data_IF_902708981952
#
_entry.id   IF_902708981952
#
_cell.length_a   1.000
_cell.length_b   1.000
_cell.length_c   1.000
_cell.angle_alpha   90.00
_cell.angle_beta   90.00
_cell.angle_gamma   90.00
#
_symmetry.space_group_name_H-M   'P 1'
#
loop_
_entity.id
_entity.type
_entity.pdbx_description
1 polymer ?
#
# COMPACT_ATOMS: atom_id res chain seq x y z
N UNK A 1 21.37 -14.39 -44.30
CA UNK A 1 20.80 -15.63 -44.36
C UNK A 1 21.32 -16.42 -42.58
N UNK A 2 22.45 -17.35 -42.21
CA UNK A 2 23.18 -17.43 -41.20
C UNK A 2 22.81 -16.02 -40.01
N UNK A 3 23.31 -15.11 -40.73
CA UNK A 3 23.53 -14.01 -39.37
C UNK A 3 22.03 -13.78 -38.68
N UNK A 4 20.99 -13.94 -39.29
CA UNK A 4 20.16 -13.51 -39.18
C UNK A 4 19.26 -14.37 -38.77
N UNK A 5 19.77 -16.07 -39.24
CA UNK A 5 19.15 -16.87 -37.86
C UNK A 5 20.06 -17.19 -36.78
N UNK A 6 21.42 -16.62 -36.61
CA UNK A 6 22.20 -16.71 -35.52
C UNK A 6 21.72 -15.39 -34.28
N UNK A 7 21.07 -14.46 -34.75
CA UNK A 7 20.08 -13.44 -34.51
C UNK A 7 18.73 -13.75 -34.06
N UNK A 8 17.79 -14.52 -34.80
CA UNK A 8 16.94 -15.10 -33.82
C UNK A 8 17.46 -16.35 -32.87
N UNK A 9 18.63 -16.98 -33.13
CA UNK A 9 19.02 -18.22 -32.18
C UNK A 9 19.28 -17.72 -30.60
N UNK A 10 20.26 -16.22 -31.00
CA UNK A 10 20.13 -15.33 -29.90
C UNK A 10 19.01 -14.51 -28.86
N UNK A 11 18.16 -14.37 -30.09
CA UNK A 11 16.88 -13.62 -29.09
C UNK A 11 15.69 -15.18 -28.35
N UNK A 12 15.86 -16.14 -28.71
CA UNK A 12 15.36 -16.95 -28.13
C UNK A 12 16.64 -17.75 -26.97
N UNK A 13 17.71 -17.22 -26.53
CA UNK A 13 18.78 -17.63 -25.68
C UNK A 13 18.66 -16.59 -24.51
N UNK A 14 18.11 -15.81 -24.80
CA UNK A 14 17.97 -14.78 -23.72
C UNK A 14 16.81 -15.30 -22.42
N UNK A 15 17.76 -16.63 -22.04
CA UNK A 15 17.42 -17.47 -20.91
C UNK A 15 16.45 -17.09 -19.50
N UNK A 16 15.12 -17.62 -19.51
CA UNK A 16 14.83 -17.93 -18.52
C UNK A 16 15.95 -17.49 -17.08
N UNK A 17 15.83 -16.64 -17.04
CA UNK A 17 16.13 -16.46 -15.69
C UNK A 17 15.59 -16.79 -14.50
N UNK A 18 14.68 -17.21 -14.56
CA UNK A 18 13.71 -17.94 -13.79
C UNK A 18 14.55 -18.39 -12.47
N UNK A 19 15.05 -17.78 -11.87
CA UNK A 19 15.69 -18.11 -10.62
C UNK A 19 16.75 -17.74 -9.85
N UNK A 20 17.14 -16.35 -10.49
CA UNK A 20 17.57 -15.40 -9.35
C UNK A 20 17.28 -14.14 -8.75
N UNK A 21 17.03 -13.94 -8.02
CA UNK A 21 16.04 -12.78 -7.37
C UNK A 21 16.66 -11.48 -8.36
N UNK A 22 15.96 -10.05 -8.41
CA UNK A 22 16.67 -9.18 -9.26
C UNK A 22 17.56 -8.61 -8.15
N UNK A 23 17.38 -8.44 -6.56
CA UNK A 23 18.69 -8.09 -6.01
C UNK A 23 18.70 -9.00 -4.68
N UNK A 24 19.37 -8.96 -3.63
CA UNK A 24 19.31 -9.19 -2.24
C UNK A 24 18.14 -8.83 -1.69
N UNK A 25 17.07 -9.30 -1.04
CA UNK A 25 16.44 -8.88 0.01
C UNK A 25 15.99 -9.83 1.45
N UNK A 26 15.74 -9.14 2.12
CA UNK A 26 14.80 -9.09 3.65
C UNK A 26 13.90 -9.49 3.66
N UNK A 27 12.70 -10.56 3.61
CA UNK A 27 11.56 -10.76 4.50
C UNK A 27 10.84 -10.11 3.61
N UNK A 28 9.78 -9.29 3.27
CA UNK A 28 9.06 -9.23 2.16
C UNK A 28 9.54 -7.84 1.57
N UNK A 29 10.92 -7.84 0.79
CA UNK A 29 11.28 -7.26 -0.27
C UNK A 29 12.15 -6.02 0.27
N UNK A 30 12.83 -6.23 1.62
CA UNK A 30 13.54 -5.03 2.34
C UNK A 30 14.93 -4.97 1.45
N UNK A 31 15.44 -3.96 0.42
CA UNK A 31 17.19 -4.39 0.37
C UNK A 31 18.43 -4.68 1.46
N UNK A 32 18.92 -5.57 1.01
CA UNK A 32 20.13 -5.31 1.91
C UNK A 32 21.16 -4.70 1.85
N UNK A 33 20.39 -3.14 1.51
CA UNK A 33 21.84 -2.35 2.23
C UNK A 33 21.36 -1.66 3.53
N UNK A 34 22.69 -0.89 3.42
CA UNK A 34 23.26 0.22 4.64
C UNK A 34 21.86 0.56 5.15
N UNK A 35 20.95 0.60 6.81
CA UNK A 35 19.86 0.75 7.36
C UNK A 35 19.03 1.51 6.27
N UNK A 36 18.38 0.73 5.54
CA UNK A 36 16.94 0.87 4.93
C UNK A 36 15.92 0.92 5.66
N UNK A 37 15.16 2.40 4.65
CA UNK A 37 13.64 2.90 4.89
C UNK A 37 13.10 1.67 5.19
N UNK A 38 12.11 1.06 6.20
CA UNK A 38 11.81 -0.22 6.23
C UNK A 38 11.01 0.04 7.17
N UNK A 39 9.81 -1.00 7.14
CA UNK A 39 8.52 -1.55 8.10
C UNK A 39 8.78 -3.08 8.85
N UNK A 40 8.51 -3.18 10.30
CA UNK A 40 8.85 -4.07 11.19
C UNK A 40 7.35 -4.61 11.73
N UNK A 41 7.12 -5.83 11.12
CA UNK A 41 6.08 -6.67 12.03
C UNK A 41 6.52 -7.30 12.91
N UNK A 42 5.72 -6.77 13.87
CA UNK A 42 6.36 -7.99 15.07
C UNK A 42 5.30 -8.90 15.45
N UNK A 43 5.50 -10.05 15.09
CA UNK A 43 4.30 -11.37 15.57
C UNK A 43 4.62 -11.89 16.72
N UNK A 44 4.06 -11.77 18.18
CA UNK A 44 4.68 -12.57 19.29
C UNK A 44 4.29 -13.90 19.01
N UNK A 45 4.84 -14.86 19.69
CA UNK A 45 4.64 -16.63 20.03
C UNK A 45 3.43 -16.22 21.12
N UNK A 46 2.18 -17.34 20.33
CA UNK A 46 0.94 -17.16 20.59
C UNK A 46 -0.04 -16.82 20.36
N UNK A 47 -1.20 -16.72 20.57
CA UNK A 47 -2.38 -16.62 20.17
C UNK A 47 -3.58 -15.47 20.59
N UNK A 48 -2.70 -14.77 21.63
CA UNK A 48 -3.60 -13.65 22.62
C UNK A 48 -3.07 -12.26 22.04
N UNK A 49 -1.62 -12.29 22.15
CA UNK A 49 -0.51 -11.17 22.30
C UNK A 49 -1.46 -10.26 20.70
N UNK A 50 -1.22 -9.01 20.66
CA UNK A 50 -1.49 -8.35 19.55
C UNK A 50 0.02 -7.85 18.64
N UNK A 51 -0.41 -7.45 17.14
CA UNK A 51 0.69 -7.01 16.35
C UNK A 51 1.28 -6.00 16.66
N UNK A 52 2.18 -5.73 16.59
CA UNK A 52 2.86 -4.26 17.19
C UNK A 52 3.64 -4.22 15.01
N UNK A 53 3.38 -2.66 14.63
CA UNK A 53 3.89 -2.34 13.05
C UNK A 53 4.49 -0.99 13.26
N UNK A 54 5.62 -1.47 13.06
CA UNK A 54 6.61 0.14 13.91
C UNK A 54 7.67 0.13 11.97
N UNK A 55 7.69 1.62 11.85
CA UNK A 55 8.33 2.10 10.40
C UNK A 55 9.70 2.56 11.56
N UNK A 56 10.67 2.21 10.46
CA UNK A 56 12.12 2.04 11.06
C UNK A 56 12.66 3.51 9.73
N UNK A 57 12.78 4.43 9.89
CA UNK A 57 13.02 5.72 8.76
C UNK A 57 14.62 5.74 8.25
N UNK A 58 15.25 4.78 8.61
CA UNK A 58 16.57 4.33 8.20
C UNK A 58 17.55 5.53 8.44
N UNK A 59 18.87 5.47 7.74
CA UNK A 59 19.80 6.50 7.98
C UNK A 59 19.16 8.09 7.73
N UNK A 60 18.86 8.87 8.44
CA UNK A 60 18.51 9.94 8.01
C UNK A 60 20.08 10.96 7.57
N UNK A 61 20.07 11.63 6.74
CA UNK A 61 21.42 12.19 6.47
C UNK A 61 22.07 13.48 7.61
N UNK A 62 21.16 13.40 8.77
CA UNK A 62 21.88 14.31 10.02
C UNK A 62 21.87 13.36 11.49
N UNK A 63 21.52 11.99 11.43
CA UNK A 63 21.54 11.35 12.43
C UNK A 63 22.39 9.74 12.60
N UNK A 64 23.27 9.58 13.66
CA UNK A 64 23.39 8.22 13.67
C UNK A 64 22.74 7.10 13.91
N UNK A 65 21.65 7.71 14.85
CA UNK A 65 20.52 7.37 15.39
C UNK A 65 19.29 7.00 14.19
N UNK A 66 18.72 5.59 13.94
CA UNK A 66 17.50 5.22 12.93
C UNK A 66 16.66 5.64 14.13
N UNK A 67 15.52 6.36 13.46
CA UNK A 67 14.48 6.88 13.86
C UNK A 67 13.27 5.66 13.70
N UNK A 68 12.62 5.15 14.94
CA UNK A 68 12.09 4.03 14.85
C UNK A 68 10.34 4.47 15.39
N UNK A 69 9.47 4.36 14.77
CA UNK A 69 8.14 5.26 14.80
C UNK A 69 7.07 3.79 15.21
N UNK A 70 6.82 4.00 15.95
CA UNK A 70 5.20 2.98 16.52
C UNK A 70 3.98 3.84 15.53
N UNK A 71 3.65 2.23 14.93
CA UNK A 71 2.33 2.92 13.59
C UNK A 71 0.63 2.56 13.91
N UNK A 72 1.03 1.14 14.86
CA UNK A 72 -0.41 0.17 14.96
C UNK A 72 -0.01 -1.13 15.89
N UNK A 73 -1.00 -0.68 16.93
CA UNK A 73 -1.08 -2.25 17.59
C UNK A 73 -2.40 -2.82 17.25
N UNK A 74 -2.18 -3.92 16.39
CA UNK A 74 -3.64 -4.51 15.67
C UNK A 74 -3.86 -5.62 16.40
N UNK A 75 -5.24 -6.28 16.94
CA UNK A 75 -5.48 -6.85 17.74
C UNK A 75 -5.20 -8.44 16.88
N UNK A 76 -4.63 -9.51 17.37
CA UNK A 76 -4.40 -10.58 17.07
C UNK A 76 -5.48 -11.45 16.08
N UNK A 77 -6.65 -11.22 16.68
CA UNK A 77 -8.31 -11.84 15.75
C UNK A 77 -7.97 -11.03 14.48
N UNK A 78 -7.77 -9.83 14.49
CA UNK A 78 -7.42 -9.21 12.82
C UNK A 78 -6.38 -9.23 12.34
N UNK A 79 -5.64 -9.58 12.70
CA UNK A 79 -4.23 -9.95 12.15
C UNK A 79 -4.35 -11.37 11.33
N UNK A 80 -5.07 -11.85 12.00
CA UNK A 80 -5.14 -13.56 11.28
C UNK A 80 -6.11 -13.62 10.25
N UNK A 81 -7.16 -12.68 9.89
CA UNK A 81 -7.81 -12.51 9.05
C UNK A 81 -7.28 -11.96 7.63
N UNK A 82 -6.59 -10.66 8.08
CA UNK A 82 -5.61 -10.35 7.11
C UNK A 82 -4.39 -11.04 6.28
N UNK A 83 -3.46 -11.37 7.70
CA UNK A 83 -2.31 -12.00 6.84
C UNK A 83 -2.28 -13.10 5.93
N UNK A 84 -2.96 -13.84 5.25
CA UNK A 84 -3.53 -14.78 4.35
C UNK A 84 -3.18 -14.02 3.30
N UNK A 85 -4.42 -13.55 3.05
CA UNK A 85 -4.40 -12.27 1.59
C UNK A 85 -3.51 -11.17 1.43
N UNK A 86 -2.98 -10.74 2.97
CA UNK A 86 -1.99 -9.34 2.49
C UNK A 86 -0.41 -10.49 2.25
N UNK A 87 -0.22 -11.34 3.09
CA UNK A 87 1.02 -12.08 2.04
C UNK A 87 1.08 -12.43 0.63
N UNK A 88 -0.42 -12.59 0.01
CA UNK A 88 -0.38 -13.17 -1.30
C UNK A 88 -0.59 -11.59 -1.90
N UNK A 89 -1.04 -10.32 -1.70
CA UNK A 89 -0.89 -9.61 -2.53
C UNK A 89 0.84 -8.89 -2.65
N UNK A 90 1.35 -9.19 -1.24
CA UNK A 90 3.09 -9.13 -1.41
C UNK A 90 3.56 -9.59 -2.15
N UNK A 91 3.15 -11.34 -1.86
CA UNK A 91 4.30 -12.07 -2.99
C UNK A 91 4.20 -11.93 -4.60
N UNK A 92 2.92 -11.41 -4.71
CA UNK A 92 2.68 -11.36 -6.29
C UNK A 92 3.49 -10.03 -6.46
N UNK A 93 3.41 -8.99 -6.14
CA UNK A 93 3.72 -7.58 -6.28
C UNK A 93 5.73 -8.17 -6.00
N UNK A 94 6.24 -8.96 -5.18
CA UNK A 94 7.62 -9.14 -5.49
C UNK A 94 7.99 -10.20 -6.65
N UNK A 95 6.69 -11.16 -6.74
CA UNK A 95 6.98 -11.93 -7.57
C UNK A 95 7.32 -11.23 -9.16
N UNK A 96 6.25 -9.94 -9.48
CA UNK A 96 6.28 -9.02 -10.43
C UNK A 96 7.69 -8.27 -10.85
N UNK A 97 8.28 -8.24 -9.88
CA UNK A 97 9.85 -7.73 -9.84
C UNK A 97 10.45 -8.25 -9.34
N UNK A 98 10.89 -9.55 -9.97
CA UNK A 98 11.47 -10.54 -10.06
C UNK A 98 12.52 -10.88 -8.22
N UNK A 99 11.19 -10.70 -7.33
CA UNK A 99 11.82 -10.61 -6.09
C UNK A 99 11.84 -12.01 -5.32
N UNK A 100 12.53 -12.59 -4.41
CA UNK A 100 11.83 -13.42 -3.16
C UNK A 100 10.90 -13.73 -2.74
N UNK A 101 9.92 -14.71 -2.96
CA UNK A 101 8.57 -14.31 -2.11
C UNK A 101 9.06 -14.52 -0.66
N UNK A 102 8.07 -14.20 0.20
CA UNK A 102 8.22 -13.91 1.94
C UNK A 102 6.67 -15.09 2.64
N UNK A 103 7.28 -15.10 3.92
CA UNK A 103 6.44 -15.79 4.56
C UNK A 103 6.31 -14.99 5.96
N UNK A 104 5.11 -14.74 6.97
CA UNK A 104 4.96 -14.01 7.89
C UNK A 104 5.33 -15.68 9.10
N UNK A 105 6.50 -14.80 9.94
CA UNK A 105 7.02 -15.42 10.87
C UNK A 105 7.09 -15.23 12.47
N UNK A 106 6.67 -15.82 12.65
CA UNK A 106 6.80 -15.43 14.57
C UNK A 106 8.43 -14.80 15.15
N UNK A 107 8.15 -13.74 15.67
CA UNK A 107 9.19 -12.51 15.43
C UNK A 107 9.11 -11.83 14.36
N UNK A 108 10.40 -11.02 14.14
CA UNK A 108 10.47 -10.02 12.97
C UNK A 108 10.12 -10.19 11.94
N UNK A 109 9.30 -9.63 11.17
CA UNK A 109 9.17 -9.68 9.58
C UNK A 109 9.53 -8.05 9.25
N UNK A 110 10.43 -7.57 8.08
CA UNK A 110 10.93 -6.98 7.81
C UNK A 110 9.87 -7.27 6.66
N UNK A 111 9.85 -5.64 6.09
CA UNK A 111 8.71 -5.41 5.01
C UNK A 111 9.29 -3.60 4.32
N UNK A 112 9.24 -4.24 2.68
CA UNK A 112 9.17 -3.01 2.24
C UNK A 112 9.12 -1.50 2.37
N UNK A 113 9.13 -0.71 2.07
CA UNK A 113 8.61 1.02 2.62
C UNK A 113 7.33 0.80 1.91
N UNK A 114 7.11 0.63 0.88
CA UNK A 114 6.14 0.71 -0.16
C UNK A 114 4.84 -0.56 0.54
N UNK A 115 5.32 -1.28 0.80
CA UNK A 115 4.34 -2.46 1.31
C UNK A 115 4.08 -2.42 2.35
N UNK A 116 4.88 -1.87 3.43
CA UNK A 116 4.37 -1.51 4.68
C UNK A 116 3.94 -0.40 4.90
N UNK A 117 3.58 0.54 4.30
CA UNK A 117 2.82 1.99 4.08
C UNK A 117 1.34 1.45 3.54
N UNK A 118 1.07 0.43 2.93
CA UNK A 118 0.27 -0.23 2.70
C UNK A 118 -0.75 -1.08 3.78
N UNK A 119 0.03 -1.48 4.61
CA UNK A 119 -0.43 -2.78 5.27
C UNK A 119 -0.88 -1.47 6.56
N UNK A 120 -0.41 -0.48 7.25
CA UNK A 120 -0.62 0.37 7.71
C UNK A 120 -1.81 0.93 7.75
N UNK A 121 -2.34 1.44 6.36
CA UNK A 121 -3.85 1.79 6.13
C UNK A 121 -4.70 0.67 6.02
N UNK A 122 -4.58 -0.33 5.93
CA UNK A 122 -4.90 -1.35 6.43
C UNK A 122 -5.33 -2.09 7.70
N UNK A 123 -4.37 -2.05 8.34
CA UNK A 123 -4.18 -1.77 9.87
C UNK A 123 -4.81 -0.90 10.89
N UNK A 124 -5.05 0.52 10.35
CA UNK A 124 -5.41 1.70 10.64
C UNK A 124 -7.37 1.71 10.71
N UNK A 125 -7.70 1.35 9.31
CA UNK A 125 -8.83 1.07 8.79
C UNK A 125 -9.70 0.07 10.14
N UNK A 126 -9.35 -1.42 10.02
CA UNK A 126 -9.53 -1.99 10.71
C UNK A 126 -9.76 -2.62 12.43
N UNK A 127 -8.34 -1.69 12.94
CA UNK A 127 -8.24 -1.75 14.39
C UNK A 127 -8.95 -1.58 15.48
N UNK A 128 -10.37 -1.03 14.96
CA UNK A 128 -11.84 -0.69 15.78
C UNK A 128 -12.69 -1.21 15.09
N UNK A 129 -12.51 -2.03 14.13
CA UNK A 129 -14.07 -3.03 13.39
C UNK A 129 -14.74 -4.25 14.50
N UNK A 130 -15.69 -4.91 14.14
CA UNK A 130 -16.28 -5.77 14.56
C UNK A 130 -15.27 -7.21 13.76
N UNK A 131 -14.89 -7.87 14.36
CA UNK A 131 -13.95 -8.84 13.71
C UNK A 131 -14.45 -9.91 12.12
N UNK A 132 -16.14 -9.55 12.23
CA UNK A 132 -16.45 -10.08 11.08
C UNK A 132 -16.58 -9.24 9.70
N UNK A 133 -16.18 -7.59 10.00
CA UNK A 133 -16.31 -6.99 9.67
C UNK A 133 -15.23 -6.84 8.65
N UNK A 134 -13.83 -7.57 9.01
CA UNK A 134 -12.52 -7.33 8.64
C UNK A 134 -12.33 -7.54 7.39
N UNK A 135 -12.87 -9.02 6.65
CA UNK A 135 -13.02 -9.48 5.38
C UNK A 135 -13.79 -8.22 4.66
N UNK A 136 -14.55 -7.51 4.92
CA UNK A 136 -15.34 -6.72 4.05
C UNK A 136 -14.16 -5.74 4.19
N UNK A 137 -13.54 -5.11 5.00
CA UNK A 137 -12.97 -4.04 4.86
C UNK A 137 -11.48 -4.35 4.05
N UNK A 138 -11.01 -6.04 3.85
CA UNK A 138 -10.03 -5.96 3.48
C UNK A 138 -10.52 -6.16 1.65
N UNK A 139 -11.59 -6.76 1.61
CA UNK A 139 -12.14 -6.43 -0.36
C UNK A 139 -11.98 -4.94 -0.54
N UNK A 140 -12.23 -3.78 0.88
CA UNK A 140 -12.58 -2.89 0.23
C UNK A 140 -10.75 -1.83 0.03
N UNK A 141 -10.00 -2.29 0.89
CA UNK A 141 -8.62 -2.20 0.58
C UNK A 141 -7.84 -2.75 -0.88
N UNK A 142 -8.36 -3.92 -1.06
CA UNK A 142 -8.01 -4.56 -2.49
C UNK A 142 -8.35 -4.34 -3.45
N UNK A 143 -9.30 -3.38 -3.18
CA UNK A 143 -10.15 -2.56 -4.80
C UNK A 143 -9.10 -1.26 -4.62
N UNK A 144 -8.22 -0.21 -3.85
CA UNK A 144 -7.84 0.65 -3.82
C UNK A 144 -6.42 0.38 -4.45
N UNK A 145 -6.14 1.33 -5.10
CA UNK A 145 -4.57 1.07 -6.39
C UNK A 145 -3.50 1.23 -5.24
N UNK A 146 -2.23 1.26 -5.68
CA UNK A 146 -1.44 1.01 -4.61
C UNK A 146 -0.95 2.74 -4.36
N UNK A 147 -1.25 3.40 -5.53
CA UNK A 147 -1.23 4.76 -5.20
C UNK A 147 -2.16 5.23 -4.26
N UNK A 148 -2.95 5.25 -4.19
CA UNK A 148 -4.21 5.70 -3.44
C UNK A 148 -4.18 5.53 -2.02
N UNK A 149 -3.97 3.93 -1.91
CA UNK A 149 -2.66 3.30 -0.46
C UNK A 149 -1.78 4.37 0.14
N UNK A 150 -0.68 4.70 -0.62
CA UNK A 150 0.35 5.37 -0.50
C UNK A 150 -0.21 6.91 0.23
N UNK A 151 -0.82 7.66 -0.75
CA UNK A 151 -1.64 8.67 -0.51
C UNK A 151 -2.38 9.02 0.62
N UNK A 152 -3.08 7.91 1.05
CA UNK A 152 -3.84 7.69 2.30
C UNK A 152 -3.16 7.31 3.56
N UNK A 153 -2.16 6.91 3.12
CA UNK A 153 -0.78 6.32 4.60
C UNK A 153 -0.24 7.97 5.15
N UNK A 154 -0.07 8.86 3.85
CA UNK A 154 0.96 10.06 3.97
C UNK A 154 -0.35 11.27 4.87
N UNK A 155 -1.26 10.97 4.66
CA UNK A 155 -2.34 11.82 5.27
C UNK A 155 -2.82 11.41 6.36
N UNK A 156 -2.72 10.48 6.66
CA UNK A 156 -3.19 9.68 8.25
C UNK A 156 -1.68 9.68 9.08
N UNK A 157 -0.61 9.26 8.33
CA UNK A 157 1.07 9.40 9.03
C UNK A 157 1.32 10.84 9.49
N UNK A 158 0.68 12.04 8.42
CA UNK A 158 1.30 13.61 8.88
C UNK A 158 0.42 14.07 10.02
N UNK A 159 -0.68 13.34 11.15
CA UNK A 159 -1.79 13.61 11.84
C UNK A 159 -1.85 13.01 12.28
N UNK A 160 -2.10 11.44 12.56
CA UNK A 160 -2.54 10.50 13.68
C UNK A 160 -2.01 9.66 13.14
N UNK A 161 -0.65 9.24 13.01
CA UNK A 161 0.09 8.13 12.21
C UNK A 161 0.38 7.13 13.68
N UNK A 162 0.45 7.49 15.12
CA UNK A 162 1.19 6.92 15.72
C UNK A 162 0.25 6.36 16.64
N UNK A 163 0.77 5.30 17.46
CA UNK A 163 -0.90 4.62 18.41
C UNK A 163 -2.07 5.16 19.15
N UNK A 164 -1.14 6.54 19.75
CA UNK A 164 -2.12 7.59 20.45
C UNK A 164 -3.37 8.61 19.35
N UNK A 165 -3.30 8.02 17.87
CA UNK A 165 -3.60 8.65 16.69
C UNK A 165 -5.27 7.81 16.86
N UNK A 166 -4.92 6.42 17.25
CA UNK A 166 -6.59 5.63 17.31
C UNK A 166 -7.68 6.38 17.99
N UNK A 167 -8.81 5.91 16.73
CA UNK A 167 -10.43 6.63 16.93
C UNK A 167 -10.43 8.08 16.55
N UNK A 168 -9.56 8.57 15.76
CA UNK A 168 -10.06 10.16 15.66
C UNK A 168 -9.60 10.40 14.03
N UNK A 169 -9.66 11.81 13.42
CA UNK A 169 -9.20 12.18 12.18
C UNK A 169 -9.23 10.99 10.81
N UNK A 170 -7.82 10.82 10.32
CA UNK A 170 -8.37 10.13 9.41
C UNK A 170 -7.99 8.89 9.56
N UNK A 171 -7.09 8.20 10.72
CA UNK A 171 -7.41 6.75 11.07
C UNK A 171 -9.40 6.35 10.68
N UNK A 172 -9.70 7.36 12.05
CA UNK A 172 -11.60 7.24 11.78
C UNK A 172 -12.45 7.16 9.95
N UNK A 173 -11.59 8.14 9.54
CA UNK A 173 -12.14 8.17 8.00
C UNK A 173 -12.18 7.20 7.60
N UNK A 174 -10.68 6.47 7.66
CA UNK A 174 -10.90 5.06 7.26
C UNK A 174 -11.02 3.76 7.03
N UNK A 175 -11.55 4.22 8.66
CA UNK A 175 -12.64 3.01 9.44
C UNK A 175 -14.10 3.25 8.08
N UNK A 176 -14.13 4.23 8.53
CA UNK A 176 -15.60 4.84 7.59
C UNK A 176 -15.36 3.63 5.48
N UNK A 177 -14.64 4.58 5.38
CA UNK A 177 -14.01 4.60 4.30
C UNK A 177 -13.57 3.11 3.66
N UNK A 178 -12.95 1.85 4.47
CA UNK A 178 -13.00 0.26 4.58
C UNK A 178 -14.20 -0.38 5.17
N UNK A 179 -14.62 0.04 6.53
CA UNK A 179 -15.39 -0.96 6.76
C UNK A 179 -17.11 -0.44 6.57
N UNK A 180 -17.59 0.39 6.02
CA UNK A 180 -18.83 1.17 5.93
C UNK A 180 -19.40 1.38 4.50
N UNK A 181 -18.71 1.50 3.62
CA UNK A 181 -18.66 1.67 2.11
C UNK A 181 -19.75 0.73 1.56
N UNK A 182 -20.49 1.96 1.31
CA UNK A 182 -22.04 1.10 0.41
C UNK A 182 -21.79 1.01 -1.15
N UNK A 183 -22.22 -0.01 -1.82
CA UNK A 183 -21.66 -0.12 -3.18
C UNK A 183 -21.75 0.92 -3.86
N UNK A 184 -21.12 1.52 -4.71
CA UNK A 184 -21.24 2.37 -6.16
C UNK A 184 -22.39 2.85 -6.66
N UNK A 185 -23.00 4.12 -6.52
CA UNK A 185 -24.86 4.60 -7.23
C UNK A 185 -23.86 5.00 -8.17
N UNK A 186 -24.29 4.44 -9.43
CA UNK A 186 -24.06 5.52 -10.33
C UNK A 186 -25.36 6.45 -10.59
N UNK A 187 -24.78 7.91 -10.52
CA UNK A 187 -25.38 8.68 -9.84
C UNK A 187 -25.44 9.57 -11.82
N UNK A 188 -26.93 9.58 -12.53
CA UNK A 188 -27.17 10.17 -13.65
C UNK A 188 -27.02 11.99 -13.40
N UNK A 189 -26.29 12.63 -13.65
CA UNK A 189 -26.60 13.93 -14.33
C UNK A 189 -27.76 13.91 -14.30
N UNK A 190 -27.70 15.34 -13.57
CA UNK A 190 -29.06 16.00 -14.40
C UNK A 190 -29.27 16.87 -15.53
N UNK A 191 -29.22 16.67 -16.40
CA UNK A 191 -29.70 17.48 -17.90
C UNK A 191 -30.24 18.72 -17.09
N UNK A 192 -29.64 20.04 -17.05
CA UNK A 192 -30.45 21.23 -16.88
C UNK A 192 -30.89 21.29 -18.12
N UNK A 193 -32.48 21.57 -18.12
CA UNK A 193 -33.42 21.49 -19.31
C UNK A 193 -32.34 23.05 -20.27
N UNK A 194 -32.31 22.92 -21.39
CA UNK A 194 -31.20 23.57 -22.22
C UNK A 194 -33.16 24.88 -22.22
N UNK A 195 -33.17 25.50 -21.17
CA UNK A 195 -33.41 27.28 -21.52
C UNK A 195 -32.65 27.83 -22.50
N UNK A 196 -33.30 28.35 -23.83
CA UNK A 196 -32.19 28.58 -24.73
C UNK A 196 -32.34 30.29 -24.46
N UNK A 197 -30.96 30.59 -23.30
CA UNK A 197 -30.15 31.53 -23.31
C UNK A 197 -29.42 31.83 -24.82
N UNK A 198 -29.63 32.48 -25.70
CA UNK A 198 -28.93 33.31 -26.95
C UNK A 198 -27.55 32.96 -26.80
N UNK A 199 -27.01 32.81 -27.64
CA UNK A 199 -25.52 32.63 -28.01
C UNK A 199 -24.79 34.15 -28.08
N UNK A 200 -23.98 34.11 -26.86
CA UNK A 200 -22.89 35.32 -26.31
C UNK A 200 -22.23 34.32 -26.18
N UNK A 201 -20.91 34.77 -26.89
CA UNK A 201 -19.39 34.15 -26.57
C UNK A 201 -19.55 32.96 -25.98
N UNK A 202 -18.88 32.14 -26.02
CA UNK A 202 -18.32 31.10 -25.61
C UNK A 202 -16.88 31.82 -24.49
N UNK A 203 -17.36 32.26 -23.47
CA UNK A 203 -16.80 31.94 -21.95
C UNK A 203 -16.18 30.83 -21.37
N UNK A 204 -15.54 30.19 -22.47
CA UNK A 204 -14.48 28.94 -21.89
C UNK A 204 -13.91 29.30 -20.62
N UNK A 205 -14.26 29.25 -19.23
CA UNK A 205 -13.36 29.51 -18.00
C UNK A 205 -12.35 28.60 -18.51
N UNK A 206 -11.19 29.53 -19.06
CA UNK A 206 -10.11 29.37 -19.37
C UNK A 206 -9.07 28.76 -17.84
N UNK A 207 -9.63 27.87 -17.17
CA UNK A 207 -8.83 27.26 -16.13
C UNK A 207 -6.80 26.91 -16.17
N UNK A 208 -6.78 26.88 -17.37
CA UNK A 208 -5.48 26.45 -17.97
C UNK A 208 -5.02 26.97 -19.29
N UNK A 209 -5.67 28.10 -19.74
CA UNK A 209 -5.17 28.72 -20.90
C UNK A 209 -4.18 29.88 -20.82
N UNK A 210 -3.41 29.40 -19.58
CA UNK A 210 -2.31 30.08 -19.24
C UNK A 210 -0.57 29.07 -19.48
N UNK A 211 -0.36 29.00 -20.25
CA UNK A 211 1.52 28.62 -20.38
C UNK A 211 1.84 28.72 -21.62
N UNK A 212 1.62 29.00 -22.88
CA UNK A 212 2.87 28.61 -23.76
C UNK A 212 3.63 30.15 -23.99
N UNK A 213 4.59 29.86 -23.70
CA UNK A 213 6.37 30.04 -23.40
C UNK A 213 6.54 31.32 -22.75
#
# INVERSE_FOLDING_TARGET
>A
MAALLEQIQQMTERKNTAGEPAHETSGFGVPKTLSPHHFIVEVPRGNSQPILITEDLGNSASSTDCDVLDRVVLPRTHWTEIRGPVKRTFNERLKAHGLATSQWKVGTNPVDRMLGKELCVLAWGIELLERERVAYALRNWLGLRAEERWWLFDMVAATVGGPEGKGRGWRMALHYALGDTPEAVIRNARHGGRDKLRSTGQDTLGLFDGDKE
#
